data_IF_640771183363
#
_entry.id   IF_640771183363
#
_cell.length_a   1.000
_cell.length_b   1.000
_cell.length_c   1.000
_cell.angle_alpha   90.00
_cell.angle_beta   90.00
_cell.angle_gamma   90.00
#
_symmetry.space_group_name_H-M   'P 1'
#
loop_
_entity.id
_entity.type
_entity.pdbx_description
1 polymer ?
#
# COMPACT_ATOMS: atom_id res chain seq x y z
N UNK A 1 -87.90 16.93 27.47
CA UNK A 1 -87.25 18.01 27.91
C UNK A 1 -85.71 17.98 28.38
N UNK A 2 -84.77 18.41 27.77
CA UNK A 2 -83.17 18.26 28.36
C UNK A 2 -82.75 17.79 27.89
N UNK A 3 -81.78 17.01 26.77
CA UNK A 3 -80.44 16.57 26.78
C UNK A 3 -79.46 17.00 27.26
N UNK A 4 -78.47 16.23 28.18
CA UNK A 4 -76.92 17.01 27.89
C UNK A 4 -76.09 15.47 29.26
N UNK A 5 -75.30 14.83 28.87
CA UNK A 5 -74.36 14.79 28.17
C UNK A 5 -73.42 13.67 28.96
N UNK A 6 -72.43 12.22 27.88
CA UNK A 6 -71.29 11.86 28.47
C UNK A 6 -70.22 12.03 27.67
N UNK A 7 -69.49 12.91 28.38
CA UNK A 7 -67.96 13.21 28.03
C UNK A 7 -67.22 11.94 27.69
N UNK A 8 -66.80 12.17 26.55
CA UNK A 8 -65.75 11.37 26.08
C UNK A 8 -64.54 11.94 26.33
N UNK A 9 -63.47 11.60 27.08
CA UNK A 9 -61.82 11.90 27.03
C UNK A 9 -61.17 11.40 25.65
N UNK A 10 -60.63 11.84 25.30
CA UNK A 10 -60.36 12.21 23.74
C UNK A 10 -58.43 11.95 23.91
N UNK A 11 -57.79 10.64 23.97
CA UNK A 11 -56.60 10.57 24.08
C UNK A 11 -55.76 11.20 23.27
N UNK A 12 -54.65 12.15 23.47
CA UNK A 12 -54.02 12.82 22.46
C UNK A 12 -52.85 11.83 22.31
N UNK A 13 -52.64 11.74 20.97
CA UNK A 13 -51.18 10.46 20.53
C UNK A 13 -50.25 12.05 19.75
N UNK A 14 -49.19 11.60 21.00
CA UNK A 14 -47.79 12.56 20.83
C UNK A 14 -47.42 11.92 19.41
N UNK A 15 -47.11 11.80 18.19
CA UNK A 15 -46.15 11.75 17.14
C UNK A 15 -44.61 11.83 17.85
N UNK A 16 -43.82 10.97 18.24
CA UNK A 16 -42.76 11.02 18.38
C UNK A 16 -41.70 11.02 17.19
N UNK A 17 -41.50 11.99 16.32
CA UNK A 17 -40.47 12.01 15.06
C UNK A 17 -39.02 11.62 16.08
N UNK A 18 -39.17 10.28 16.11
CA UNK A 18 -37.40 9.68 16.09
C UNK A 18 -36.90 10.20 14.93
N UNK A 19 -36.29 11.78 15.17
CA UNK A 19 -34.63 11.99 14.37
C UNK A 19 -33.83 10.94 14.32
N UNK A 20 -33.37 10.14 13.30
CA UNK A 20 -32.25 9.35 13.12
C UNK A 20 -31.50 9.88 12.21
N UNK A 21 -30.26 10.02 13.18
CA UNK A 21 -29.04 11.24 12.60
C UNK A 21 -28.36 10.51 11.41
N UNK A 22 -29.10 10.47 10.65
CA UNK A 22 -27.80 9.90 9.02
C UNK A 22 -26.41 10.44 9.74
N UNK A 23 -25.74 9.13 9.67
CA UNK A 23 -24.57 9.40 9.91
C UNK A 23 -24.03 9.99 8.78
N UNK A 24 -23.65 11.26 8.21
CA UNK A 24 -22.71 11.46 6.80
C UNK A 24 -21.95 10.77 7.19
N UNK A 25 -20.77 10.26 6.17
CA UNK A 25 -20.04 9.23 5.78
C UNK A 25 -18.85 10.51 5.50
N UNK A 26 -18.79 11.01 6.43
CA UNK A 26 -17.43 11.78 6.50
C UNK A 26 -16.74 11.58 5.68
N UNK A 27 -16.34 12.05 3.98
CA UNK A 27 -15.59 11.94 2.98
C UNK A 27 -14.07 11.63 3.61
N UNK A 28 -13.05 10.64 3.09
CA UNK A 28 -12.07 10.91 4.01
C UNK A 28 -11.77 11.66 3.24
N UNK A 29 -10.65 12.63 4.35
CA UNK A 29 -10.00 13.43 3.79
C UNK A 29 -8.58 13.57 2.49
N UNK A 30 -8.93 13.62 1.74
CA UNK A 30 -7.87 13.89 0.45
C UNK A 30 -6.54 14.59 0.47
N UNK A 31 -6.44 15.06 1.70
CA UNK A 31 -4.93 15.65 1.99
C UNK A 31 -4.13 14.28 2.81
N UNK A 32 -4.54 13.10 2.94
CA UNK A 32 -4.07 12.01 3.76
C UNK A 32 -2.68 12.06 3.04
N UNK A 33 -1.51 12.15 3.83
CA UNK A 33 -0.21 12.00 3.78
C UNK A 33 0.48 10.86 3.63
N UNK A 34 0.93 10.23 2.26
CA UNK A 34 1.46 8.99 1.81
C UNK A 34 3.31 9.21 1.48
N UNK A 35 4.02 8.50 1.78
CA UNK A 35 5.07 8.57 1.54
C UNK A 35 5.46 6.71 1.15
N UNK A 36 6.25 6.92 -0.01
CA UNK A 36 7.19 5.45 0.05
C UNK A 36 7.68 4.60 1.42
N UNK A 37 6.32 3.61 1.28
CA UNK A 37 7.13 3.01 2.63
C UNK A 37 5.88 2.48 3.22
N UNK A 38 4.50 3.11 2.74
CA UNK A 38 3.23 3.27 4.01
C UNK A 38 2.59 2.13 3.62
N UNK A 39 1.91 1.58 4.19
CA UNK A 39 0.80 0.91 4.05
C UNK A 39 -0.48 1.59 3.26
N UNK A 40 -0.99 1.70 2.45
CA UNK A 40 -2.34 2.44 2.40
C UNK A 40 -4.06 1.30 1.71
N UNK A 41 -5.11 1.59 1.70
CA UNK A 41 -6.05 1.29 0.96
C UNK A 41 -7.06 1.96 0.36
N UNK A 42 -7.56 2.09 -0.74
CA UNK A 42 -8.41 2.83 -1.30
C UNK A 42 -9.89 2.94 0.14
N UNK A 43 -10.58 4.45 -0.15
CA UNK A 43 -11.50 4.71 0.62
C UNK A 43 -12.81 3.38 0.49
N UNK A 44 -13.24 3.39 -0.85
CA UNK A 44 -14.33 2.24 -0.71
C UNK A 44 -14.10 0.49 -1.19
N UNK A 45 -12.79 0.12 -0.78
CA UNK A 45 -11.93 -0.80 -1.27
C UNK A 45 -11.27 -1.78 0.25
N UNK A 46 -11.12 -2.93 0.40
CA UNK A 46 -10.93 -3.53 1.73
C UNK A 46 -9.32 -4.24 1.09
N UNK A 47 -8.55 -3.83 -0.11
CA UNK A 47 -7.27 -4.35 -0.73
C UNK A 47 -6.67 -3.51 0.14
N UNK A 48 -5.62 -3.88 1.02
CA UNK A 48 -4.05 -3.14 1.29
C UNK A 48 -3.61 -3.29 0.49
N UNK A 49 -2.49 -2.30 -0.01
CA UNK A 49 -1.30 -2.06 -0.91
C UNK A 49 -0.20 -1.66 -0.32
N UNK A 50 1.09 -1.92 -0.61
CA UNK A 50 2.29 -1.33 -0.08
C UNK A 50 2.40 -0.29 -1.47
N UNK A 51 3.06 0.99 -0.65
CA UNK A 51 3.20 2.12 -1.55
C UNK A 51 4.61 2.22 -1.70
N UNK A 52 5.38 1.77 -3.09
CA UNK A 52 6.61 1.98 -3.66
C UNK A 52 7.25 3.54 -3.96
N UNK A 53 8.32 3.15 -4.02
CA UNK A 53 8.93 4.51 -4.36
C UNK A 53 8.91 4.92 -5.59
N UNK A 54 8.62 3.89 -6.11
CA UNK A 54 8.31 4.00 -8.16
C UNK A 54 7.11 4.60 -8.37
N UNK A 55 5.94 5.16 -7.37
CA UNK A 55 5.08 5.54 -7.51
C UNK A 55 3.72 4.64 -7.86
N UNK A 56 4.16 3.37 -7.59
CA UNK A 56 3.10 2.30 -7.47
C UNK A 56 2.64 1.84 -6.20
N UNK A 57 1.64 1.07 -6.49
CA UNK A 57 0.87 0.49 -5.32
C UNK A 57 0.54 -1.27 -5.99
N UNK A 58 1.87 -1.97 -4.72
CA UNK A 58 1.66 -3.82 -4.73
C UNK A 58 0.67 -3.85 -3.84
N UNK A 59 -0.05 -4.88 -4.58
CA UNK A 59 -1.04 -5.98 -3.67
C UNK A 59 -1.09 -6.75 -2.82
N UNK A 60 -1.37 -6.42 -1.28
CA UNK A 60 -1.14 -8.11 -0.66
C UNK A 60 -1.83 -8.78 -0.97
N UNK A 61 -1.64 -10.15 -1.68
CA UNK A 61 -3.04 -11.11 -2.61
C UNK A 61 -3.77 -11.53 -1.23
N UNK A 62 -3.53 -11.70 0.09
CA UNK A 62 -4.47 -11.93 1.26
C UNK A 62 -3.50 -11.54 2.50
N UNK A 63 -4.99 -11.66 3.21
CA UNK A 63 -4.05 -11.53 5.55
C UNK A 63 -3.31 -12.31 5.45
N UNK A 64 -3.08 -13.43 5.47
CA UNK A 64 -1.73 -14.25 5.75
C UNK A 64 -0.71 -13.69 5.20
N UNK A 65 -0.62 -13.46 3.91
CA UNK A 65 0.95 -12.77 3.26
C UNK A 65 0.89 -11.29 4.36
N UNK A 66 0.16 -10.67 4.77
CA UNK A 66 0.25 -9.10 5.11
C UNK A 66 0.62 -9.54 6.49
N UNK A 67 0.41 -10.76 7.24
CA UNK A 67 0.28 -10.41 8.84
C UNK A 67 2.22 -11.46 8.95
N UNK A 68 2.95 -12.12 7.73
CA UNK A 68 3.90 -12.25 7.80
C UNK A 68 5.16 -11.07 7.53
N UNK A 69 4.52 -9.55 7.48
CA UNK A 69 5.36 -8.61 7.34
C UNK A 69 4.92 -7.58 8.71
N UNK A 70 3.47 -7.50 8.90
CA UNK A 70 2.85 -6.54 10.02
C UNK A 70 1.93 -7.03 10.97
N UNK A 71 1.74 -6.60 12.30
CA UNK A 71 0.96 -7.28 13.14
C UNK A 71 -0.05 -6.96 13.65
N UNK A 72 -0.95 -5.71 12.86
CA UNK A 72 -1.80 -5.07 12.71
C UNK A 72 -2.32 -4.82 11.29
N UNK A 73 -3.99 -4.19 11.61
CA UNK A 73 -3.70 -3.35 10.21
C UNK A 73 -3.98 -1.78 10.91
N UNK A 74 -3.41 -0.92 11.80
CA UNK A 74 -3.05 -0.14 12.44
C UNK A 74 -2.46 1.36 11.45
N UNK A 75 -1.40 0.64 11.26
CA UNK A 75 -0.83 1.21 10.31
C UNK A 75 -0.85 1.74 8.71
N UNK A 76 -2.22 0.97 8.64
CA UNK A 76 -2.69 1.05 7.04
C UNK A 76 -3.04 2.44 6.71
N UNK A 77 -2.75 3.26 6.09
CA UNK A 77 -3.96 4.80 5.28
C UNK A 77 -5.13 4.31 4.59
N UNK A 78 -5.95 5.56 4.65
CA UNK A 78 -7.13 5.27 3.98
C UNK A 78 -6.92 6.24 3.52
N UNK A 79 -6.54 6.41 1.56
CA UNK A 79 -6.74 7.33 0.73
C UNK A 79 -8.10 7.04 0.04
N UNK A 80 -8.53 8.59 -0.76
CA UNK A 80 -9.44 8.87 -1.64
C UNK A 80 -9.25 7.78 -2.90
N UNK A 81 -10.48 7.37 -3.22
CA UNK A 81 -10.83 6.42 -4.36
C UNK A 81 -9.69 7.35 -5.91
N UNK A 82 -10.28 8.51 -5.53
CA UNK A 82 -9.69 9.25 -7.25
C UNK A 82 -7.91 9.20 -6.71
N UNK A 83 -7.35 9.74 -5.60
CA UNK A 83 -5.65 9.32 -5.39
C UNK A 83 -5.35 8.18 -5.50
N UNK A 84 -6.33 6.70 -5.11
CA UNK A 84 -5.85 5.80 -5.33
C UNK A 84 -5.89 4.72 -7.08
N UNK A 85 -6.86 6.02 -7.73
CA UNK A 85 -7.04 5.64 -9.39
C UNK A 85 -5.62 6.31 -9.73
N UNK A 86 -4.82 7.08 -9.51
CA UNK A 86 -3.90 7.78 -10.08
C UNK A 86 -2.44 7.02 -9.66
N UNK A 87 -2.33 6.05 -8.84
CA UNK A 87 -1.48 5.00 -8.57
C UNK A 87 -1.42 3.78 -9.45
N UNK A 88 -0.54 3.35 -10.17
CA UNK A 88 -0.83 2.48 -10.93
C UNK A 88 -0.19 1.43 -10.21
N UNK A 89 -0.51 -0.22 -10.52
CA UNK A 89 -0.08 -1.32 -10.04
C UNK A 89 1.07 -1.70 -10.31
N UNK A 90 2.09 -2.01 -9.49
CA UNK A 90 3.34 -2.79 -9.98
C UNK A 90 3.59 -4.02 -9.64
N UNK A 91 4.28 -4.30 -10.68
CA UNK A 91 4.44 -5.94 -11.65
C UNK A 91 4.41 -7.44 -10.50
N UNK A 92 3.96 -7.65 -10.15
CA UNK A 92 3.52 -8.80 -9.55
C UNK A 92 3.15 -7.98 -8.07
N UNK A 93 2.73 -9.14 -6.68
CA UNK A 93 2.35 -8.94 -5.48
C UNK A 93 3.35 -9.06 -4.91
N UNK A 94 2.83 -8.74 -3.53
CA UNK A 94 3.68 -8.89 -1.89
C UNK A 94 3.46 -10.19 -2.01
N UNK A 95 4.36 -10.49 -1.67
CA UNK A 95 5.04 -12.54 -1.21
C UNK A 95 5.26 -12.41 -0.01
N UNK A 96 4.85 -13.47 0.24
CA UNK A 96 5.21 -14.02 2.30
C UNK A 96 6.79 -13.23 2.41
N UNK A 97 6.75 -13.04 3.73
CA UNK A 97 7.71 -12.30 4.32
C UNK A 97 9.11 -13.63 4.69
N UNK A 98 10.22 -13.17 3.77
CA UNK A 98 11.62 -14.21 3.76
C UNK A 98 11.63 -14.80 5.76
N UNK A 99 12.02 -16.14 5.46
CA UNK A 99 12.00 -16.51 6.92
C UNK A 99 10.95 -16.87 8.35
N UNK A 100 10.22 -16.02 7.65
CA UNK A 100 9.08 -16.59 8.48
C UNK A 100 8.29 -17.30 8.38
N UNK A 101 7.49 -18.11 7.71
CA UNK A 101 6.64 -19.02 7.30
C UNK A 101 7.41 -19.82 6.02
N UNK A 102 7.04 -21.30 6.07
CA UNK A 102 6.94 -22.18 5.06
C UNK A 102 5.50 -22.12 4.40
N UNK A 103 5.99 -21.82 2.78
CA UNK A 103 4.54 -22.06 1.72
C UNK A 103 4.23 -23.39 1.08
N UNK A 104 3.18 -23.64 0.52
CA UNK A 104 3.01 -24.99 0.03
C UNK A 104 1.69 -24.17 -1.45
N UNK A 105 1.71 -25.25 -2.59
CA UNK A 105 0.18 -24.47 -3.09
C UNK A 105 -0.29 -26.14 -3.05
N UNK A 106 -1.59 -26.36 -3.41
CA UNK A 106 -3.02 -27.11 -3.21
C UNK A 106 -2.27 -28.59 -4.19
N UNK A 107 -1.80 -27.95 -5.42
CA UNK A 107 -1.56 -28.65 -6.68
C UNK A 107 -0.23 -29.91 -6.67
N UNK A 108 0.65 -29.42 -5.40
CA UNK A 108 2.03 -30.13 -5.59
C UNK A 108 2.44 -29.95 -3.45
N UNK A 109 2.80 -31.71 -3.02
CA UNK A 109 2.99 -32.14 -2.37
C UNK A 109 4.11 -31.21 -1.46
N UNK A 110 4.88 -30.65 -2.05
CA UNK A 110 5.90 -29.77 -1.78
C UNK A 110 6.21 -28.92 -0.95
N UNK A 111 6.97 -28.51 0.15
CA UNK A 111 7.05 -27.78 0.87
C UNK A 111 8.16 -26.92 0.48
N UNK A 112 8.34 -25.55 1.12
CA UNK A 112 9.03 -24.35 0.03
C UNK A 112 9.05 -23.40 1.65
N UNK A 113 10.46 -22.99 1.37
CA UNK A 113 10.82 -21.88 2.90
C UNK A 113 11.21 -20.52 1.41
N UNK A 114 10.76 -19.72 2.16
CA UNK A 114 10.86 -18.49 0.83
C UNK A 114 11.75 -17.74 1.50
N UNK A 115 12.77 -17.25 0.54
CA UNK A 115 14.04 -16.71 0.29
C UNK A 115 13.65 -15.11 -0.44
N UNK A 116 14.31 -14.29 -0.03
CA UNK A 116 14.23 -12.66 -0.64
C UNK A 116 14.13 -12.93 -1.63
N UNK A 117 13.38 -12.00 -2.47
CA UNK A 117 12.72 -11.16 -3.54
C UNK A 117 11.47 -12.19 -4.44
N UNK A 118 11.24 -13.29 -3.25
CA UNK A 118 9.94 -14.12 -3.61
C UNK A 118 10.34 -15.51 -3.95
N UNK A 119 11.91 -16.07 -3.67
CA UNK A 119 12.45 -17.32 -4.48
C UNK A 119 11.52 -18.18 -3.27
N UNK A 120 10.82 -19.52 -4.00
CA UNK A 120 10.22 -20.64 -3.15
C UNK A 120 12.05 -21.73 -3.42
N UNK A 121 12.38 -21.97 -1.74
CA UNK A 121 13.08 -22.85 -2.27
C UNK A 121 12.52 -24.26 -1.16
N UNK A 122 12.47 -25.40 -2.44
CA UNK A 122 12.16 -26.46 -1.79
C UNK A 122 13.34 -27.53 -0.44
N UNK A 123 11.91 -27.65 0.50
CA UNK A 123 13.03 -28.26 1.46
C UNK A 123 12.55 -29.77 1.36
N UNK A 124 14.22 -30.54 1.01
CA UNK A 124 13.78 -31.51 0.56
C UNK A 124 13.39 -32.78 1.57
N UNK A 125 13.64 -32.69 2.60
CA UNK A 125 13.16 -33.53 3.77
C UNK A 125 12.85 -32.70 4.83
N UNK A 126 11.34 -33.94 5.84
CA UNK A 126 10.95 -33.50 7.03
C UNK A 126 11.77 -33.24 8.32
N UNK A 127 13.50 -33.62 8.15
CA UNK A 127 14.39 -33.31 9.26
C UNK A 127 15.10 -31.76 8.74
N UNK A 128 15.01 -31.72 7.93
CA UNK A 128 15.42 -30.28 7.38
C UNK A 128 14.31 -29.68 8.24
N UNK A 129 12.76 -29.70 7.67
CA UNK A 129 11.92 -28.92 7.99
C UNK A 129 12.36 -28.72 9.67
N UNK A 130 12.08 -29.66 10.35
CA UNK A 130 12.30 -29.33 11.68
C UNK A 130 13.62 -28.98 12.14
N UNK A 131 14.85 -28.77 11.89
CA UNK A 131 15.70 -28.52 12.33
C UNK A 131 15.72 -26.63 11.73
N UNK A 132 15.20 -26.56 10.56
CA UNK A 132 15.18 -24.74 10.44
C UNK A 132 14.02 -23.86 10.96
N UNK A 133 12.56 -24.82 11.07
CA UNK A 133 11.57 -24.22 11.51
C UNK A 133 10.72 -24.79 13.02
N UNK A 134 11.69 -25.74 13.52
CA UNK A 134 11.06 -26.88 15.04
C UNK A 134 10.09 -27.16 14.44
N UNK A 135 10.21 -28.48 15.83
CA UNK A 135 9.37 -29.75 15.86
C UNK A 135 7.76 -29.68 15.33
N UNK A 136 7.47 -28.22 15.41
CA UNK A 136 5.84 -27.88 14.70
C UNK A 136 5.68 -27.34 13.81
N UNK A 137 6.66 -27.37 12.70
CA UNK A 137 7.24 -26.69 11.55
C UNK A 137 5.72 -27.16 10.19
N UNK A 138 4.87 -27.82 10.93
CA UNK A 138 3.94 -28.08 9.98
C UNK A 138 2.64 -27.36 10.34
N UNK A 139 2.76 -26.67 10.81
CA UNK A 139 1.95 -25.57 11.56
C UNK A 139 2.34 -24.08 11.37
N UNK A 140 3.48 -24.15 10.62
CA UNK A 140 3.86 -23.06 9.83
C UNK A 140 3.94 -23.16 8.53
N UNK A 141 3.18 -24.20 7.72
CA UNK A 141 3.10 -24.22 6.64
C UNK A 141 1.70 -23.52 5.94
N UNK A 142 1.85 -22.31 4.94
CA UNK A 142 0.68 -21.46 5.01
C UNK A 142 0.10 -22.36 3.21
N UNK A 143 -0.83 -22.60 3.02
CA UNK A 143 -0.99 -22.48 1.88
C UNK A 143 -1.64 -21.29 0.83
N UNK A 144 -0.45 -21.66 -0.43
CA UNK A 144 -1.00 -20.48 -1.33
C UNK A 144 -1.53 -20.79 -2.48
N UNK A 145 -2.47 -19.91 -2.88
CA UNK A 145 -3.76 -20.04 -4.24
C UNK A 145 -2.72 -20.55 -5.49
N UNK A 146 -3.11 -20.80 -5.78
CA UNK A 146 -2.12 -21.41 -7.44
C UNK A 146 -2.42 -20.18 -8.07
N UNK A 147 -3.15 -19.26 -7.98
CA UNK A 147 -2.85 -18.44 -9.15
C UNK A 147 -1.30 -17.27 -7.96
N UNK A 148 -1.93 -17.26 -7.60
CA UNK A 148 -0.61 -16.29 -6.75
C UNK A 148 0.70 -16.53 -6.54
N UNK A 149 0.93 -17.92 -7.15
CA UNK A 149 2.42 -19.12 -7.06
C UNK A 149 2.82 -18.18 -8.13
N UNK A 150 2.21 -17.90 -9.21
CA UNK A 150 3.14 -17.00 -10.10
C UNK A 150 3.63 -15.87 -9.69
N UNK A 151 3.59 -15.53 -8.76
CA UNK A 151 4.36 -14.28 -7.95
C UNK A 151 5.67 -15.05 -7.21
N UNK A 152 5.67 -16.22 -7.29
CA UNK A 152 7.30 -16.87 -6.75
C UNK A 152 7.98 -17.51 -7.84
N UNK A 153 9.07 -17.40 -7.61
CA UNK A 153 10.23 -17.88 -8.66
C UNK A 153 10.56 -19.41 -7.91
N UNK A 154 11.01 -20.50 -8.57
CA UNK A 154 11.29 -21.79 -7.60
C UNK A 154 12.60 -21.52 -8.24
N UNK A 155 13.81 -21.71 -6.69
CA UNK A 155 15.34 -21.59 -6.82
C UNK A 155 15.76 -22.95 -6.30
N UNK A 156 16.88 -22.88 -5.84
CA UNK A 156 17.78 -24.27 -5.80
C UNK A 156 17.02 -24.76 -4.45
N UNK A 157 17.29 -26.17 -4.19
CA UNK A 157 16.46 -26.60 -3.40
C UNK A 157 17.22 -26.41 -1.96
N UNK A 158 16.91 -26.69 -1.27
CA UNK A 158 17.35 -26.66 0.54
C UNK A 158 17.58 -28.62 0.51
N UNK A 159 19.31 -29.16 0.58
CA UNK A 159 19.57 -30.30 1.11
C UNK A 159 20.23 -30.60 2.16
N UNK A 160 20.61 -29.73 2.70
CA UNK A 160 21.08 -29.46 3.81
C UNK A 160 20.44 -28.66 5.03
N UNK A 161 20.46 -28.50 6.39
CA UNK A 161 20.18 -27.54 7.24
C UNK A 161 21.32 -26.18 6.94
N UNK A 162 22.55 -26.61 6.41
CA UNK A 162 23.64 -25.13 6.86
C UNK A 162 22.84 -23.98 5.43
N UNK A 163 22.49 -24.99 4.50
CA UNK A 163 22.05 -24.11 3.23
C UNK A 163 20.90 -22.41 2.89
N UNK A 164 20.18 -22.86 4.86
CA UNK A 164 19.48 -21.76 4.71
C UNK A 164 19.17 -21.69 6.56
N UNK A 165 18.90 -20.49 6.79
CA UNK A 165 18.88 -19.80 7.94
C UNK A 165 17.32 -18.88 8.19
N UNK A 166 16.71 -19.76 8.52
CA UNK A 166 15.25 -18.94 8.43
C UNK A 166 15.52 -17.17 9.13
N UNK A 167 15.81 -16.95 10.74
CA UNK A 167 16.35 -16.13 11.36
C UNK A 167 16.92 -15.11 10.79
N UNK A 168 18.44 -15.48 10.21
CA UNK A 168 18.96 -15.03 8.86
C UNK A 168 18.26 -14.11 8.06
N UNK A 169 17.53 -14.69 7.05
CA UNK A 169 16.77 -14.39 6.35
C UNK A 169 15.84 -13.23 6.43
N UNK A 170 15.35 -13.48 7.71
CA UNK A 170 14.29 -12.68 8.21
C UNK A 170 14.73 -11.50 8.54
N UNK A 171 16.32 -11.89 9.31
CA UNK A 171 16.52 -10.58 10.04
C UNK A 171 17.32 -9.71 8.64
N UNK A 172 17.83 -9.88 7.60
CA UNK A 172 18.67 -9.33 6.24
C UNK A 172 17.20 -8.57 5.73
N UNK A 173 15.96 -9.55 5.78
CA UNK A 173 14.79 -8.82 5.45
C UNK A 173 13.63 -8.18 6.15
N UNK A 174 14.07 -6.90 6.37
CA UNK A 174 13.27 -6.21 7.63
C UNK A 174 11.79 -5.81 6.46
N UNK A 175 12.20 -4.96 5.36
CA UNK A 175 11.60 -4.19 4.60
C UNK A 175 10.93 -4.75 3.34
N UNK A 176 9.57 -4.08 2.95
CA UNK A 176 9.36 -4.89 1.84
C UNK A 176 10.34 -3.94 0.45
N UNK A 177 11.13 -2.82 0.91
CA UNK A 177 12.04 -2.36 0.18
C UNK A 177 13.25 -3.46 0.19
N UNK A 178 13.68 -4.11 1.15
CA UNK A 178 14.64 -4.38 0.63
C UNK A 178 13.99 -6.46 0.42
N UNK A 179 13.67 -6.62 0.44
CA UNK A 179 12.60 -7.97 -0.53
C UNK A 179 12.61 -7.60 -1.44
N UNK A 180 11.76 -6.75 -2.17
CA UNK A 180 11.84 -6.14 -3.63
C UNK A 180 12.95 -5.21 -4.70
N UNK A 181 14.18 -5.27 -3.32
CA UNK A 181 14.72 -4.52 -4.15
C UNK A 181 14.77 -3.35 -4.43
N UNK A 182 13.80 -2.64 -4.02
CA UNK A 182 13.10 -0.90 -4.72
C UNK A 182 14.42 -0.17 -4.37
N UNK A 183 14.35 0.92 -5.35
CA UNK A 183 15.92 1.92 -5.46
C UNK A 183 15.08 3.12 -4.29
N UNK A 184 15.83 3.27 -3.49
CA UNK A 184 15.64 4.36 -2.59
C UNK A 184 16.14 5.81 -3.25
N UNK A 185 16.57 5.71 -3.94
CA UNK A 185 17.11 6.69 -4.58
C UNK A 185 16.40 7.24 -5.83
N UNK A 186 15.52 6.66 -5.93
CA UNK A 186 14.10 7.42 -7.12
C UNK A 186 13.22 7.75 -6.00
N UNK A 187 12.51 8.51 -6.40
CA UNK A 187 11.02 8.85 -6.14
C UNK A 187 10.04 9.20 -7.21
N UNK A 188 8.76 8.59 -7.27
CA UNK A 188 8.06 9.32 -8.36
C UNK A 188 6.49 9.55 -7.45
N UNK A 189 6.23 11.06 -8.18
CA UNK A 189 4.68 11.51 -8.25
C UNK A 189 3.78 11.61 -9.03
N UNK A 190 2.87 11.21 -9.10
CA UNK A 190 1.92 10.78 -10.15
C UNK A 190 1.10 12.31 -9.87
N UNK A 191 0.98 12.92 -11.62
CA UNK A 191 -0.05 14.06 -11.24
C UNK A 191 -1.31 13.61 -12.31
N UNK A 192 -2.43 13.29 -10.86
CA UNK A 192 -3.58 13.28 -11.48
C UNK A 192 -4.46 14.46 -11.88
N UNK A 193 -5.90 14.51 -12.40
CA UNK A 193 -6.51 15.73 -12.81
C UNK A 193 -6.59 16.52 -11.44
N UNK A 194 -7.27 17.10 -11.39
CA UNK A 194 -7.06 18.84 -10.65
C UNK A 194 -7.42 18.81 -9.18
N UNK A 195 -8.73 17.64 -8.50
CA UNK A 195 -9.25 17.19 -7.19
C UNK A 195 -8.24 15.82 -6.85
N UNK A 196 -7.41 15.30 -8.02
CA UNK A 196 -6.56 14.16 -7.47
C UNK A 196 -5.26 14.87 -6.89
N UNK A 197 -4.89 15.95 -7.91
CA UNK A 197 -3.26 16.90 -7.19
C UNK A 197 -2.51 15.91 -7.69
N UNK A 198 -1.11 15.93 -6.97
CA UNK A 198 0.01 15.33 -7.08
C UNK A 198 -0.08 14.24 -5.84
N UNK A 199 0.18 12.88 -6.11
CA UNK A 199 0.17 11.94 -5.35
C UNK A 199 1.52 11.76 -5.53
N UNK A 200 2.23 12.00 -3.74
CA UNK A 200 1.61 12.19 -3.20
C UNK A 200 1.66 13.95 -2.81
N UNK A 201 0.26 14.35 -2.09
CA UNK A 201 0.62 15.64 -1.95
C UNK A 201 2.10 16.21 -1.06
N UNK A 202 2.64 15.34 -0.15
CA UNK A 202 3.79 15.32 0.74
C UNK A 202 4.29 14.04 0.59
N UNK A 203 5.37 14.46 -0.04
CA UNK A 203 6.86 13.37 -0.43
C UNK A 203 7.42 13.34 0.35
N UNK A 204 8.70 12.52 1.55
CA UNK A 204 9.22 12.50 1.85
C UNK A 204 10.89 11.87 1.83
N UNK A 205 11.78 12.72 1.25
CA UNK A 205 12.86 11.32 0.57
C UNK A 205 14.20 11.56 1.41
N UNK A 206 15.19 11.16 1.07
CA UNK A 206 16.65 11.29 1.41
C UNK A 206 17.35 12.25 0.73
N UNK A 207 18.21 12.80 0.82
CA UNK A 207 19.00 13.70 0.03
C UNK A 207 19.57 13.03 -1.00
N UNK A 208 19.79 13.61 -2.31
CA UNK A 208 20.46 12.49 -3.70
C UNK A 208 19.11 11.94 -4.00
N UNK A 209 18.20 11.75 -3.66
CA UNK A 209 16.71 11.06 -4.46
C UNK A 209 16.24 11.82 -5.68
N UNK A 210 16.36 11.21 -6.87
CA UNK A 210 15.86 12.05 -7.90
C UNK A 210 14.02 11.20 -7.62
N UNK A 211 13.34 12.58 -7.74
CA UNK A 211 11.86 12.66 -7.60
C UNK A 211 11.55 12.49 -9.14
N UNK A 212 10.79 11.99 -9.72
CA UNK A 212 10.35 12.19 -11.16
C UNK A 212 9.15 12.35 -10.96
N UNK A 213 8.25 13.83 -11.63
CA UNK A 213 6.49 13.37 -11.91
C UNK A 213 6.46 13.01 -13.06
N UNK A 214 5.30 12.48 -13.09
CA UNK A 214 4.26 11.47 -14.24
C UNK A 214 3.63 12.50 -14.61
N UNK A 215 2.87 12.80 -15.71
CA UNK A 215 1.92 13.41 -16.23
C UNK A 215 0.29 12.17 -16.39
N UNK A 216 -0.38 11.53 -15.62
CA UNK A 216 -1.68 10.60 -15.81
C UNK A 216 -3.14 10.81 -15.85
N UNK A 217 -2.97 12.42 -15.89
CA UNK A 217 -3.84 13.05 -16.14
C UNK A 217 -3.55 12.99 -18.39
N UNK A 218 -5.27 13.43 -19.11
CA UNK A 218 -5.09 13.80 -20.42
C UNK A 218 -4.93 15.29 -20.66
N UNK A 219 -5.07 15.86 -19.49
CA UNK A 219 -4.57 17.49 -19.27
C UNK A 219 -3.23 18.21 -19.29
N UNK A 220 -3.13 18.89 -19.84
CA UNK A 220 -1.81 19.61 -19.65
C UNK A 220 -1.65 19.84 -18.21
N UNK A 221 -0.07 20.04 -17.83
CA UNK A 221 -0.08 19.97 -16.18
C UNK A 221 1.26 20.44 -16.00
N UNK A 222 1.64 21.69 -15.05
CA UNK A 222 3.19 21.73 -14.74
C UNK A 222 3.93 21.34 -13.35
N UNK A 223 4.81 21.89 -12.90
CA UNK A 223 5.73 21.01 -12.05
C UNK A 223 6.66 22.21 -11.79
N UNK A 224 6.02 23.34 -11.03
CA UNK A 224 6.90 24.61 -10.53
C UNK A 224 7.14 24.78 -8.80
N UNK A 225 8.59 24.71 -8.77
CA UNK A 225 8.99 25.52 -7.28
C UNK A 225 10.18 26.28 -7.27
N UNK A 226 10.85 27.28 -6.42
CA UNK A 226 11.47 27.91 -6.87
C UNK A 226 12.84 27.56 -7.34
N UNK A 227 13.76 26.51 -7.14
CA UNK A 227 14.29 26.17 -8.18
C UNK A 227 14.17 25.16 -9.31
N UNK A 228 13.34 24.89 -9.59
CA UNK A 228 12.58 23.85 -10.79
C UNK A 228 11.81 24.05 -11.57
N UNK A 229 11.56 24.09 -12.66
CA UNK A 229 10.48 23.94 -13.15
C UNK A 229 10.37 23.05 -14.75
N UNK A 230 9.35 22.26 -15.25
CA UNK A 230 9.22 21.54 -15.87
C UNK A 230 9.12 21.77 -17.42
N UNK A 231 8.22 23.32 -17.26
CA UNK A 231 7.49 23.63 -18.41
C UNK A 231 5.79 22.61 -18.60
N UNK A 232 5.18 22.74 -19.91
CA UNK A 232 4.03 21.99 -19.91
C UNK A 232 4.54 20.49 -20.29
N UNK A 233 4.13 19.47 -19.06
CA UNK A 233 3.81 18.18 -19.18
C UNK A 233 2.45 17.96 -20.09
N UNK A 234 3.02 17.66 -21.56
CA UNK A 234 1.46 16.90 -21.72
C UNK A 234 1.23 15.26 -21.10
N UNK A 235 -0.42 14.34 -21.62
CA UNK A 235 -0.26 13.35 -20.70
C UNK A 235 1.39 12.44 -21.17
N UNK A 236 0.76 11.78 -20.16
CA UNK A 236 2.61 10.71 -19.88
C UNK A 236 3.98 11.09 -19.91
N UNK A 237 3.96 12.82 -20.20
CA UNK A 237 4.88 13.41 -20.28
C UNK A 237 6.00 13.48 -18.48
N UNK A 238 7.11 13.38 -18.26
CA UNK A 238 8.06 13.26 -17.61
C UNK A 238 8.68 14.14 -16.96
N UNK A 239 9.14 14.50 -16.11
CA UNK A 239 9.90 15.36 -15.25
C UNK A 239 11.08 15.11 -14.47
N UNK A 240 11.98 15.17 -14.00
CA UNK A 240 12.61 15.00 -13.11
C UNK A 240 13.80 15.61 -12.98
N UNK A 241 13.60 15.69 -11.17
CA UNK A 241 14.68 16.47 -10.57
C UNK A 241 15.22 16.13 -8.99
N UNK A 242 16.82 15.59 -9.43
CA UNK A 242 17.67 15.56 -7.93
C UNK A 242 17.93 16.76 -6.92
N UNK A 243 17.41 16.23 -6.10
CA UNK A 243 17.18 17.12 -4.54
C UNK A 243 18.08 16.46 -3.67
N UNK A 244 19.40 16.91 -3.62
CA UNK A 244 20.82 17.02 -3.21
C UNK A 244 20.75 18.02 -1.88
N UNK A 245 19.92 19.27 -1.70
CA UNK A 245 20.20 19.77 -0.04
C UNK A 245 18.91 19.22 0.71
N UNK A 246 19.33 18.93 2.09
CA UNK A 246 18.16 18.87 3.06
C UNK A 246 17.20 20.10 3.27
N UNK A 247 15.86 20.10 3.07
CA UNK A 247 14.59 21.29 3.26
C UNK A 247 13.60 20.84 2.68
N UNK A 248 12.75 22.04 3.01
CA UNK A 248 11.52 21.89 2.51
C UNK A 248 11.26 22.65 1.03
N UNK A 249 10.92 21.63 0.07
CA UNK A 249 10.26 22.45 -1.39
C UNK A 249 9.13 22.21 -1.66
N UNK A 250 8.35 23.20 -1.32
CA UNK A 250 7.54 23.74 -1.92
C UNK A 250 7.10 23.68 -3.22
N UNK A 251 5.63 23.46 -4.46
CA UNK A 251 6.27 23.55 -5.63
C UNK A 251 4.51 23.50 -6.05
N UNK A 252 4.06 24.17 -7.29
CA UNK A 252 3.08 24.11 -7.67
C UNK A 252 2.19 23.79 -9.02
N UNK A 253 1.37 23.26 -9.70
CA UNK A 253 1.05 23.76 -10.94
C UNK A 253 0.46 25.04 -11.47
N UNK A 254 1.22 25.95 -12.08
CA UNK A 254 0.83 26.96 -12.40
C UNK A 254 -0.05 27.08 -13.30
N UNK A 255 -0.74 25.98 -13.80
CA UNK A 255 -2.08 25.87 -14.90
C UNK A 255 -3.48 25.13 -14.34
N UNK A 256 -3.32 24.84 -12.97
CA UNK A 256 -4.28 24.68 -11.91
C UNK A 256 -3.51 25.28 -10.34
N UNK A 257 -4.35 26.30 -10.32
CA UNK A 257 -3.62 26.91 -9.24
C UNK A 257 -3.95 26.14 -7.77
N UNK A 258 -4.82 25.55 -7.46
CA UNK A 258 -5.21 24.96 -6.26
C UNK A 258 -4.22 23.53 -5.95
N UNK A 259 -3.59 22.96 -7.63
CA UNK A 259 -2.60 21.80 -6.62
C UNK A 259 -0.96 22.63 -6.39
N UNK A 260 -1.21 22.12 -5.35
CA UNK A 260 0.02 22.43 -4.56
C UNK A 260 0.13 20.77 -3.56
N UNK A 261 1.47 21.24 -3.72
CA UNK A 261 2.53 20.04 -3.03
C UNK A 261 3.65 20.30 -2.76
N UNK A 262 4.49 19.44 -1.53
CA UNK A 262 5.28 19.58 -1.36
C UNK A 262 6.74 18.64 -1.21
N UNK A 263 7.91 18.85 -1.43
CA UNK A 263 9.04 17.91 -1.17
C UNK A 263 10.06 18.02 -0.35
N UNK A 264 10.21 17.24 1.23
CA UNK A 264 10.49 17.44 2.10
C UNK A 264 12.18 16.51 2.15
N UNK A 265 13.55 16.98 2.00
CA UNK A 265 14.52 16.16 1.94
C UNK A 265 14.98 15.98 2.98
N UNK A 266 15.25 14.87 3.51
CA UNK A 266 16.08 14.62 4.73
C UNK A 266 17.64 14.06 4.36
N UNK A 267 17.97 13.73 5.47
CA UNK A 267 19.37 12.87 5.53
C UNK A 267 19.47 11.60 4.94
#
# INVERSE_FOLDING_TARGET
MKAKLLSFVAALATISTSFMPFAASAATPDSQAISPGDLIKCASLSSVYYFAPDGKRYVFPNEKTYFTWYTNFDGVKTISDRRCSTLPLGRGNITYRPGVKMVKITTDPRTYAVERGGILRHVSTAQIAETLFGLSWKSRIDDVPDSFFSNYKVGTPIETSAQYNPESVKAATVTIMADKSFDETIATVSIGDVNAGFVPLTLTVKKGTKVTWVNRDIKEHQVKGAAFDSGVLAADATYSYTFSTVGSYDYADPLAPTMKAVVNVVN
#
